data_IF_048034181478
#
_entry.id   IF_048034181478
#
_cell.length_a   1.000
_cell.length_b   1.000
_cell.length_c   1.000
_cell.angle_alpha   90.00
_cell.angle_beta   90.00
_cell.angle_gamma   90.00
#
_symmetry.space_group_name_H-M   'P 1'
#
loop_
_entity.id
_entity.type
_entity.pdbx_description
1 polymer ?
#
# COMPACT_ATOMS: atom_id res chain seq x y z
N UNK A 1 5.74 3.47 29.52
CA UNK A 1 4.79 2.81 29.14
C UNK A 1 3.50 2.83 28.66
N UNK A 2 2.68 3.71 29.15
CA UNK A 2 1.70 4.03 28.78
C UNK A 2 1.08 4.39 27.71
N UNK A 3 1.72 5.09 27.46
CA UNK A 3 2.38 6.03 26.09
C UNK A 3 2.05 4.98 25.08
N UNK A 4 3.46 3.92 25.24
CA UNK A 4 3.29 3.14 23.99
C UNK A 4 2.49 1.75 24.20
N UNK A 5 1.62 1.73 24.88
CA UNK A 5 0.23 0.50 25.24
C UNK A 5 -0.60 1.02 24.54
N UNK A 6 -0.91 2.60 25.13
CA UNK A 6 -2.28 3.11 24.62
C UNK A 6 -2.30 3.30 22.78
N UNK A 7 -0.39 3.89 22.40
CA UNK A 7 -0.64 3.97 20.60
C UNK A 7 -0.52 2.84 20.08
N UNK A 8 -0.76 1.13 20.66
CA UNK A 8 -0.66 0.29 20.05
C UNK A 8 -1.94 -0.30 20.08
N UNK A 9 -2.57 -0.10 20.86
CA UNK A 9 -4.21 -0.39 21.50
C UNK A 9 -4.74 0.77 20.14
N UNK A 10 -4.67 2.01 20.30
CA UNK A 10 -5.52 2.69 19.37
C UNK A 10 -5.04 2.31 17.66
N UNK A 11 -3.59 1.73 17.65
CA UNK A 11 -3.46 1.10 16.34
C UNK A 11 -4.33 0.37 15.87
N UNK A 12 -4.43 -0.72 16.88
CA UNK A 12 -5.14 -1.65 16.77
C UNK A 12 -6.59 -1.82 16.58
N UNK A 13 -7.30 -0.79 17.20
CA UNK A 13 -8.55 -0.32 17.15
C UNK A 13 -8.84 0.32 15.49
N UNK A 14 -8.09 1.04 15.07
CA UNK A 14 -8.37 2.03 14.06
C UNK A 14 -7.60 0.93 12.72
N UNK A 15 -7.22 0.20 12.76
CA UNK A 15 -6.97 -0.88 11.83
C UNK A 15 -7.27 -1.87 11.33
N UNK A 16 -9.04 -2.11 12.27
CA UNK A 16 -9.87 -3.11 12.07
C UNK A 16 -10.79 -2.13 11.11
N UNK A 17 -10.91 -3.64 10.11
CA UNK A 17 -11.94 -3.50 9.03
C UNK A 17 -13.23 -3.37 9.13
N UNK A 18 -13.53 -2.16 8.46
CA UNK A 18 -15.27 -1.59 8.67
C UNK A 18 -15.98 -1.90 7.06
N UNK A 19 -16.40 -3.02 7.10
CA UNK A 19 -17.63 -4.01 6.03
C UNK A 19 -17.81 -2.80 5.10
N UNK A 20 -17.71 -2.56 4.01
CA UNK A 20 -17.86 -1.69 2.92
C UNK A 20 -17.56 -2.21 1.65
N UNK A 21 -18.89 -2.57 0.91
CA UNK A 21 -18.72 -3.20 -0.52
C UNK A 21 -18.05 -1.69 -1.04
N UNK A 22 -16.68 -1.61 -1.54
CA UNK A 22 -15.90 -0.95 -2.49
C UNK A 22 -16.54 -1.51 -3.55
N UNK A 23 -16.85 -0.96 -4.90
CA UNK A 23 -17.08 -1.30 -6.18
C UNK A 23 -15.79 -1.20 -6.93
N UNK A 24 -15.11 -1.68 -7.19
CA UNK A 24 -13.94 -1.46 -7.62
C UNK A 24 -14.30 -1.55 -9.52
N UNK A 25 -13.93 -0.76 -10.29
CA UNK A 25 -14.09 -0.15 -11.75
C UNK A 25 -12.78 -0.66 -12.36
N UNK A 26 -11.87 -1.62 -11.77
CA UNK A 26 -10.67 -2.53 -12.51
C UNK A 26 -10.55 -3.45 -12.32
N UNK A 27 -10.54 -4.33 -13.11
CA UNK A 27 -10.31 -6.12 -12.65
C UNK A 27 -8.78 -5.52 -11.89
N UNK A 28 -8.33 -6.82 -11.07
CA UNK A 28 -7.09 -7.31 -10.56
C UNK A 28 -6.12 -7.14 -11.62
N UNK A 29 -6.66 -8.17 -12.57
CA UNK A 29 -5.97 -8.44 -13.49
C UNK A 29 -5.33 -7.25 -14.86
N UNK A 30 -6.31 -5.85 -14.59
CA UNK A 30 -6.27 -4.45 -15.58
C UNK A 30 -4.85 -4.31 -14.83
N UNK A 31 -4.87 -4.06 -13.27
CA UNK A 31 -3.84 -3.34 -12.41
C UNK A 31 -2.80 -3.96 -12.76
N UNK A 32 -2.97 -5.28 -12.39
CA UNK A 32 -1.37 -5.93 -12.61
C UNK A 32 -0.78 -5.88 -13.91
N UNK A 33 -1.38 -5.87 -14.77
CA UNK A 33 -0.90 -5.96 -16.21
C UNK A 33 -0.46 -4.11 -16.93
N UNK A 34 -0.79 -3.02 -15.79
CA UNK A 34 -0.94 -2.18 -16.17
C UNK A 34 0.15 -1.35 -15.31
N UNK A 35 0.52 -2.06 -14.11
CA UNK A 35 1.49 -1.65 -13.36
C UNK A 35 2.69 -1.33 -14.05
N UNK A 36 3.73 -0.61 -13.79
CA UNK A 36 5.33 -0.39 -14.02
C UNK A 36 5.56 0.19 -12.22
N UNK A 37 7.06 -0.16 -12.41
CA UNK A 37 7.94 0.57 -11.33
C UNK A 37 7.84 1.81 -11.27
N UNK A 38 7.74 2.25 -10.04
CA UNK A 38 7.62 3.30 -9.48
C UNK A 38 6.00 4.23 -9.69
N UNK A 39 5.12 3.25 -9.80
CA UNK A 39 3.99 3.62 -10.20
C UNK A 39 3.44 3.85 -8.50
N UNK A 40 2.27 4.32 -8.17
CA UNK A 40 1.87 4.54 -6.84
C UNK A 40 0.45 4.03 -7.12
N UNK A 41 0.24 2.86 -6.41
CA UNK A 41 -1.56 2.66 -5.96
C UNK A 41 -2.33 3.17 -5.07
N UNK A 42 -2.63 4.11 -5.59
CA UNK A 42 -3.86 4.59 -4.68
C UNK A 42 -4.97 3.56 -4.22
N UNK A 43 -5.37 3.73 -2.67
CA UNK A 43 -6.19 2.04 -2.46
C UNK A 43 -7.10 2.93 -1.36
N UNK A 44 -8.38 2.15 -1.73
CA UNK A 44 -9.66 3.10 -1.11
C UNK A 44 -10.00 2.22 0.38
N UNK A 45 -8.98 2.11 1.02
CA UNK A 45 -9.04 1.14 2.54
C UNK A 45 -10.42 1.10 3.03
N UNK A 46 -10.87 0.06 3.69
CA UNK A 46 -11.64 -0.30 4.51
C UNK A 46 -11.21 0.07 5.63
N UNK A 47 -10.40 0.18 6.41
CA UNK A 47 -9.71 0.37 7.95
C UNK A 47 -11.12 1.31 8.56
N UNK A 48 -11.16 1.57 9.80
CA UNK A 48 -11.94 2.54 10.35
C UNK A 48 -10.93 4.06 10.12
N UNK A 49 -9.39 3.86 10.20
CA UNK A 49 -9.02 4.93 9.99
C UNK A 49 -8.75 5.69 8.92
N UNK A 50 -8.98 4.91 7.87
CA UNK A 50 -9.24 5.25 6.34
C UNK A 50 -10.58 5.56 5.99
N UNK A 51 -11.20 5.75 6.91
CA UNK A 51 -12.76 6.07 7.03
C UNK A 51 -12.60 7.72 6.75
N UNK A 52 -11.72 7.52 8.43
CA UNK A 52 -11.73 8.88 9.09
C UNK A 52 -10.46 9.97 7.84
N UNK A 53 -9.71 9.17 7.56
CA UNK A 53 -8.83 10.01 6.44
C UNK A 53 -9.36 10.57 5.02
N UNK A 54 -10.57 9.48 4.73
CA UNK A 54 -11.33 9.85 3.54
C UNK A 54 -12.12 10.97 3.85
N UNK A 55 -12.80 11.32 4.74
CA UNK A 55 -13.92 11.98 5.58
C UNK A 55 -13.10 13.73 5.32
N UNK A 56 -11.38 13.50 6.23
CA UNK A 56 -10.96 14.61 6.34
C UNK A 56 -10.12 15.20 5.40
N UNK A 57 -10.10 14.77 4.47
CA UNK A 57 -8.95 15.05 3.04
C UNK A 57 -10.52 15.13 2.19
N UNK A 58 -11.57 14.40 1.92
CA UNK A 58 -12.54 14.51 1.20
C UNK A 58 -12.25 14.02 -0.34
N UNK A 59 -11.29 12.89 -0.05
CA UNK A 59 -10.77 12.14 -0.92
C UNK A 59 -11.54 10.72 -1.15
N UNK A 60 -11.64 9.69 -2.00
CA UNK A 60 -11.83 8.78 -2.49
C UNK A 60 -10.66 7.91 -1.37
N UNK A 61 -9.54 8.18 -1.85
CA UNK A 61 -8.05 7.57 -1.51
C UNK A 61 -8.12 7.46 -0.39
N UNK A 62 -7.61 6.72 0.79
CA UNK A 62 -6.84 6.57 1.99
C UNK A 62 -5.91 6.77 2.40
N UNK A 63 -5.27 5.79 1.41
CA UNK A 63 -3.85 4.50 1.47
C UNK A 63 -3.10 4.75 0.14
N UNK A 64 -2.19 4.51 0.21
CA UNK A 64 -1.05 4.99 -1.25
C UNK A 64 -0.04 3.69 -0.87
N UNK A 65 0.46 2.96 -2.04
CA UNK A 65 1.58 1.21 -1.75
C UNK A 65 2.58 2.34 -3.04
N UNK A 66 3.80 1.99 -2.78
CA UNK A 66 4.47 2.30 -3.84
C UNK A 66 4.96 0.79 -4.61
N UNK A 67 4.74 0.83 -5.97
CA UNK A 67 5.13 -0.25 -6.50
C UNK A 67 6.39 -0.41 -7.29
N UNK A 68 7.39 -1.35 -6.73
CA UNK A 68 8.62 -1.20 -7.16
C UNK A 68 8.95 -2.49 -8.14
N UNK A 69 8.06 -3.68 -8.77
CA UNK A 69 7.84 -4.92 -9.27
C UNK A 69 9.06 -5.92 -8.60
N UNK A 70 8.74 -7.02 -9.15
CA UNK A 70 9.14 -8.31 -8.75
C UNK A 70 11.07 -8.40 -8.45
N UNK A 71 11.37 -7.23 -9.34
CA UNK A 71 13.02 -7.35 -9.54
C UNK A 71 13.64 -6.56 -8.55
N UNK A 72 12.42 -5.87 -7.44
CA UNK A 72 13.27 -5.15 -6.51
C UNK A 72 13.90 -5.16 -5.34
N UNK A 73 13.83 -7.25 -5.25
CA UNK A 73 14.10 -7.91 -4.16
C UNK A 73 13.77 -7.76 -2.92
N UNK A 74 12.32 -7.87 -2.96
CA UNK A 74 11.34 -7.34 -1.58
C UNK A 74 11.33 -8.81 -0.83
N UNK A 75 11.55 -8.56 0.38
CA UNK A 75 11.02 -9.63 1.41
C UNK A 75 9.86 -10.45 0.56
N UNK A 76 9.49 -11.61 0.45
CA UNK A 76 8.38 -12.65 0.14
C UNK A 76 8.03 -13.20 0.90
N UNK A 77 6.58 -13.35 1.54
CA UNK A 77 6.08 -14.01 2.35
C UNK A 77 6.21 -15.69 1.71
N UNK A 78 5.99 -16.46 3.53
CA UNK A 78 5.95 -17.76 3.09
C UNK A 78 4.90 -18.58 1.87
N UNK A 79 3.95 -17.95 1.43
CA UNK A 79 2.97 -18.50 0.38
C UNK A 79 3.35 -18.38 -1.44
N UNK A 80 4.78 -17.62 -1.50
CA UNK A 80 5.20 -17.34 -2.47
C UNK A 80 4.75 -16.78 -3.39
N UNK A 81 3.91 -15.76 -3.37
CA UNK A 81 3.65 -14.63 -3.92
C UNK A 81 4.24 -13.59 -3.61
N UNK A 82 4.63 -13.16 -5.00
CA UNK A 82 6.16 -12.38 -4.59
C UNK A 82 5.79 -11.14 -3.77
N UNK A 83 6.13 -9.95 -3.38
CA UNK A 83 6.18 -9.17 -2.91
C UNK A 83 6.71 -7.84 -3.95
N UNK A 84 5.87 -7.17 -4.14
CA UNK A 84 6.27 -5.97 -5.28
C UNK A 84 5.50 -4.76 -4.84
N UNK A 85 5.06 -4.65 -3.99
CA UNK A 85 4.60 -2.81 -3.09
C UNK A 85 5.20 -2.75 -1.60
N UNK A 86 5.54 -1.42 -1.48
CA UNK A 86 5.68 -0.75 -0.25
C UNK A 86 4.84 -0.13 0.08
N UNK A 87 4.66 0.08 1.24
CA UNK A 87 3.72 0.90 1.87
C UNK A 87 3.82 1.22 3.36
N UNK A 88 3.08 2.04 4.38
CA UNK A 88 3.27 2.58 5.83
C UNK A 88 2.33 2.05 6.60
N UNK A 89 2.23 0.76 6.99
CA UNK A 89 1.35 0.30 8.00
C UNK A 89 1.29 1.01 9.75
N UNK A 90 0.29 1.01 10.13
CA UNK A 90 0.06 1.52 11.36
C UNK A 90 0.42 0.53 12.79
N UNK A 91 0.59 -0.49 12.58
CA UNK A 91 1.33 -1.76 13.44
C UNK A 91 2.44 -2.18 13.17
N UNK A 92 2.64 -2.11 11.67
CA UNK A 92 4.00 -2.63 11.09
C UNK A 92 5.15 -1.90 10.69
N UNK A 93 4.89 -0.37 10.54
CA UNK A 93 5.90 0.87 10.21
C UNK A 93 5.71 0.37 8.60
N UNK A 94 7.23 0.42 7.94
CA UNK A 94 7.25 0.46 6.45
C UNK A 94 7.31 -1.24 5.89
N UNK A 95 6.51 -1.91 5.42
CA UNK A 95 6.40 -3.24 5.16
C UNK A 95 6.37 -3.30 3.63
N UNK A 96 6.83 -4.99 3.01
CA UNK A 96 6.30 -5.34 1.84
C UNK A 96 4.96 -5.96 2.02
N UNK A 97 4.31 -5.67 0.42
CA UNK A 97 3.34 -6.56 0.23
C UNK A 97 2.76 -7.02 -1.17
N UNK A 98 2.68 -8.41 -1.42
CA UNK A 98 1.74 -8.47 -2.90
C UNK A 98 0.87 -8.08 -3.29
N UNK A 99 0.73 -7.94 -4.21
CA UNK A 99 -0.10 -7.13 -5.05
C UNK A 99 -1.49 -7.93 -4.54
N UNK A 100 -1.59 -9.09 -4.75
CA UNK A 100 -3.12 -9.97 -4.40
C UNK A 100 -3.52 -9.20 -3.03
N UNK A 101 -2.93 -8.63 -1.93
CA UNK A 101 -3.28 -8.36 -0.96
C UNK A 101 -4.26 -7.18 -1.45
N UNK A 102 -4.24 -6.63 -2.72
CA UNK A 102 -5.52 -5.46 -2.69
C UNK A 102 -6.64 -6.37 -3.46
N UNK A 103 -6.42 -7.12 -4.20
CA UNK A 103 -7.43 -7.62 -5.21
C UNK A 103 -8.93 -7.51 -5.43
N UNK A 104 -9.25 -7.14 -4.02
CA UNK A 104 -11.00 -7.36 -3.95
C UNK A 104 -10.87 -5.76 -3.34
N UNK A 105 -9.91 -4.69 -3.33
CA UNK A 105 -9.91 -3.49 -3.26
C UNK A 105 -10.29 -2.45 -4.51
N UNK A 106 -10.64 -1.23 -3.98
CA UNK A 106 -10.77 -0.37 -5.19
C UNK A 106 -9.58 -0.15 -5.14
N UNK A 107 -8.43 0.58 -6.53
CA UNK A 107 -7.68 1.48 -6.22
C UNK A 107 -7.34 1.56 -7.89
N UNK A 108 -6.29 2.82 -7.65
CA UNK A 108 -5.91 3.64 -8.57
C UNK A 108 -4.48 3.18 -8.94
N UNK A 109 -3.82 3.83 -10.38
CA UNK A 109 -3.05 3.51 -10.52
C UNK A 109 -2.94 5.53 -10.70
N UNK A 110 -1.19 5.35 -10.33
CA UNK A 110 -0.64 7.19 -10.79
C UNK A 110 0.33 7.08 -10.93
N UNK A 111 0.58 7.18 -12.24
CA UNK A 111 2.51 7.56 -12.49
C UNK A 111 3.25 8.47 -12.30
N UNK A 112 4.33 8.66 -12.10
CA UNK A 112 5.03 9.56 -11.79
C UNK A 112 5.00 10.06 -13.10
N UNK A 113 5.29 11.54 -13.72
CA UNK A 113 6.31 11.58 -14.98
C UNK A 113 7.66 12.19 -14.50
N UNK A 114 8.72 12.25 -15.26
CA UNK A 114 9.64 12.92 -15.45
C UNK A 114 10.87 11.88 -14.80
N UNK A 115 10.26 10.77 -14.41
CA UNK A 115 11.11 9.73 -13.30
C UNK A 115 12.13 8.95 -14.26
N UNK A 116 13.61 8.32 -14.44
CA UNK A 116 14.21 7.91 -15.29
C UNK A 116 14.28 6.58 -14.20
N UNK A 117 15.13 5.56 -14.63
CA UNK A 117 15.83 3.78 -14.02
C UNK A 117 16.35 4.22 -13.20
N UNK A 118 17.17 6.15 -13.14
CA UNK A 118 18.18 5.94 -11.61
C UNK A 118 17.72 6.22 -10.38
N UNK A 119 16.30 6.63 -11.25
CA UNK A 119 15.54 7.27 -9.56
C UNK A 119 14.69 6.19 -8.81
N UNK A 120 14.30 5.27 -9.86
CA UNK A 120 13.64 3.57 -9.63
C UNK A 120 15.21 3.02 -8.67
N UNK A 121 16.54 3.07 -9.34
CA UNK A 121 17.25 2.39 -8.38
C UNK A 121 17.81 3.09 -7.21
N UNK A 122 17.23 4.42 -6.93
CA UNK A 122 17.51 5.40 -5.54
C UNK A 122 15.98 5.28 -4.81
N UNK A 123 15.07 4.99 -5.27
CA UNK A 123 14.08 4.82 -4.49
C UNK A 123 14.11 3.21 -3.89
N UNK A 124 14.50 2.34 -4.61
CA UNK A 124 14.64 0.71 -4.32
C UNK A 124 15.80 0.75 -3.40
N UNK A 125 16.78 1.34 -3.08
CA UNK A 125 17.63 1.42 -2.05
C UNK A 125 17.29 2.47 -0.80
N UNK A 126 17.10 3.09 -1.17
CA UNK A 126 15.97 3.71 -0.13
C UNK A 126 14.80 2.86 1.04
N UNK A 127 14.17 2.10 0.52
CA UNK A 127 13.74 1.80 0.47
C UNK A 127 14.36 0.41 1.37
N UNK A 128 15.11 -0.59 1.15
CA UNK A 128 15.79 -1.25 1.53
C UNK A 128 16.55 -1.28 2.30
N UNK A 129 16.69 -0.10 2.81
CA UNK A 129 17.63 0.86 3.70
C UNK A 129 16.78 1.45 4.67
N UNK A 130 15.63 1.00 5.22
CA UNK A 130 13.79 1.21 6.10
C UNK A 130 13.17 0.02 6.40
N UNK A 131 13.46 -0.90 5.60
CA UNK A 131 13.07 -1.79 6.03
C UNK A 131 13.76 -3.22 7.20
#
# INVERSE_FOLDING_TARGET
MLMRWLSRWLARYLSKTVLRRSVSTATYEAIRDTLQPRDVLLVEGDARISVAIRYLTQSTWSHAALYLGPEAGLPAGEDGDPHVLVEADLEEGIRSIPLSFYRHVHTRICRPVGLGTYDLQAMTEYVHSRM
#
